data_IF_375615682523
#
_entry.id   IF_375615682523
#
_cell.length_a   1.000
_cell.length_b   1.000
_cell.length_c   1.000
_cell.angle_alpha   90.00
_cell.angle_beta   90.00
_cell.angle_gamma   90.00
#
_symmetry.space_group_name_H-M   'P 1'
#
loop_
_entity.id
_entity.type
_entity.pdbx_description
1 polymer ?
#
# COMPACT_ATOMS: atom_id res chain seq x y z
N UNK A 1 7.41 8.11 -10.79
CA UNK A 1 8.41 6.68 -10.57
C UNK A 1 6.99 6.00 -9.90
N UNK A 2 6.62 4.65 -10.30
CA UNK A 2 5.68 3.89 -10.15
C UNK A 2 5.58 3.07 -9.07
N UNK A 3 4.51 2.92 -8.22
CA UNK A 3 4.46 2.75 -6.85
C UNK A 3 3.43 0.78 -6.82
N UNK A 4 3.87 0.03 -6.44
CA UNK A 4 2.88 -1.06 -6.05
C UNK A 4 2.54 -0.89 -4.99
N UNK A 5 1.07 -1.20 -4.53
CA UNK A 5 0.27 -1.23 -3.53
C UNK A 5 -0.40 -2.76 -3.15
N UNK A 6 -0.15 -3.05 -1.99
CA UNK A 6 -0.36 -4.20 -1.55
C UNK A 6 -1.39 -3.95 -0.32
N UNK A 7 -2.54 -4.93 -0.15
CA UNK A 7 -3.66 -4.55 1.19
C UNK A 7 -2.77 -5.52 2.08
N UNK A 8 -2.88 -5.93 2.85
CA UNK A 8 -2.79 -6.60 4.37
C UNK A 8 -4.08 -7.58 4.39
N UNK A 9 -3.70 -8.81 4.48
CA UNK A 9 -5.21 -9.56 4.58
C UNK A 9 -4.74 -9.88 6.39
N UNK A 10 -6.11 -9.40 6.78
CA UNK A 10 -5.83 -9.75 8.65
C UNK A 10 -5.93 -11.16 8.84
N UNK A 11 -6.56 -12.14 7.94
CA UNK A 11 -6.58 -14.01 7.80
C UNK A 11 -5.13 -14.49 8.14
N UNK A 12 -4.38 -14.10 6.80
CA UNK A 12 -3.56 -15.24 6.37
C UNK A 12 -1.78 -14.06 6.48
N UNK A 13 -1.66 -12.92 7.04
CA UNK A 13 -0.34 -12.65 7.44
C UNK A 13 0.16 -12.25 5.95
N UNK A 14 -0.32 -12.56 4.61
CA UNK A 14 0.26 -12.13 3.26
C UNK A 14 -0.76 -10.63 3.02
N UNK A 15 0.33 -10.20 1.99
CA UNK A 15 0.01 -9.11 1.50
C UNK A 15 -0.74 -9.40 -0.07
N UNK A 16 -1.70 -8.95 -0.45
CA UNK A 16 -1.92 -8.96 -1.43
C UNK A 16 -2.27 -7.48 -2.64
N UNK A 17 -1.56 -7.75 -4.03
CA UNK A 17 -1.41 -6.72 -4.63
C UNK A 17 -2.94 -6.03 -4.45
N UNK A 18 -2.54 -5.00 -4.37
CA UNK A 18 -4.13 -4.27 -4.46
C UNK A 18 -4.43 -3.27 -5.98
N UNK A 19 -3.13 -2.86 -6.64
CA UNK A 19 -3.09 -2.42 -7.35
C UNK A 19 -1.45 -1.32 -7.95
N UNK A 20 -1.22 -0.53 -8.47
CA UNK A 20 -0.41 0.59 -8.44
C UNK A 20 -0.87 1.64 -8.81
N UNK A 21 0.46 2.55 -8.57
CA UNK A 21 0.47 4.24 -8.85
C UNK A 21 1.43 4.90 -9.14
N UNK A 22 1.34 5.89 -10.00
CA UNK A 22 2.21 6.52 -10.54
C UNK A 22 2.50 7.93 -9.40
N UNK A 23 3.65 8.58 -8.97
CA UNK A 23 3.52 9.25 -8.15
C UNK A 23 5.26 9.23 -8.28
N UNK A 24 5.54 11.45 -7.89
CA UNK A 24 7.20 11.60 -7.58
C UNK A 24 7.32 11.24 -6.71
N UNK A 25 7.30 10.62 -5.21
CA UNK A 25 7.97 10.20 -3.97
C UNK A 25 6.68 9.29 -3.63
N UNK A 26 7.42 8.51 -2.07
CA UNK A 26 6.34 7.34 -1.53
C UNK A 26 5.27 8.29 -1.03
N UNK A 27 5.72 9.51 -0.30
CA UNK A 27 4.75 10.05 0.66
C UNK A 27 3.65 10.69 -0.44
N UNK A 28 3.72 11.47 -1.71
CA UNK A 28 3.00 11.61 -2.53
C UNK A 28 1.99 10.33 -2.99
N UNK A 29 2.60 9.01 -3.39
CA UNK A 29 2.13 8.33 -3.75
C UNK A 29 1.04 7.94 -2.44
N UNK A 30 1.36 8.18 -1.39
CA UNK A 30 0.67 7.33 0.17
C UNK A 30 -0.48 8.85 0.41
N UNK A 31 -0.40 9.65 -0.30
CA UNK A 31 -1.41 11.09 0.00
C UNK A 31 -2.43 10.48 -0.86
N UNK A 32 -1.76 10.18 -2.29
CA UNK A 32 -3.13 10.41 -3.63
C UNK A 32 -3.61 8.79 -3.40
N UNK A 33 -3.10 7.97 -2.68
CA UNK A 33 -3.64 6.49 -2.41
C UNK A 33 -4.88 6.30 -1.56
N UNK A 34 -4.91 7.55 -0.36
CA UNK A 34 -5.42 7.51 0.71
C UNK A 34 -6.79 8.68 0.27
N UNK A 35 -6.47 9.21 -0.90
CA UNK A 35 -7.46 10.02 -1.31
C UNK A 35 -8.37 9.52 -2.26
N UNK A 36 -7.80 8.30 -2.73
CA UNK A 36 -8.77 7.46 -3.63
C UNK A 36 -9.08 6.13 -3.36
N UNK A 37 -8.74 5.37 -2.40
CA UNK A 37 -9.18 5.11 -1.42
C UNK A 37 -10.50 5.40 -1.00
N UNK A 38 -10.73 6.35 -0.31
CA UNK A 38 -11.99 7.27 0.52
C UNK A 38 -12.73 7.83 0.05
N UNK A 39 -12.76 7.91 -1.37
CA UNK A 39 -13.46 8.04 -2.29
C UNK A 39 -14.18 7.00 -2.91
N UNK A 40 -13.66 5.35 -2.75
CA UNK A 40 -13.87 4.27 -3.10
C UNK A 40 -14.71 3.39 -2.06
N UNK A 41 -15.79 2.85 -2.34
CA UNK A 41 -16.21 1.73 -1.43
C UNK A 41 -16.15 0.48 -1.07
N UNK A 42 -14.33 0.71 -1.75
CA UNK A 42 -13.62 -0.81 -1.47
C UNK A 42 -12.57 -1.08 -0.07
N UNK A 43 -12.54 0.36 0.88
CA UNK A 43 -11.38 -0.15 1.61
C UNK A 43 -12.26 0.09 2.49
N UNK A 44 -12.38 -0.79 3.93
CA UNK A 44 -12.95 -1.03 5.23
C UNK A 44 -12.04 -0.68 6.01
N UNK A 45 -12.87 0.07 7.07
CA UNK A 45 -12.35 0.42 8.57
C UNK A 45 -11.16 -0.29 9.12
N UNK A 46 -10.06 -0.26 9.51
CA UNK A 46 -8.98 -0.91 9.73
C UNK A 46 -8.18 -2.26 8.56
N UNK A 47 -8.71 -1.18 7.57
CA UNK A 47 -7.62 -1.77 6.19
C UNK A 47 -6.22 -1.78 6.53
N UNK A 48 -5.58 -2.12 5.92
CA UNK A 48 -4.39 -1.59 6.18
C UNK A 48 -3.31 -1.71 4.60
N UNK A 49 -2.47 -0.95 4.03
CA UNK A 49 -2.08 -1.09 2.63
C UNK A 49 -0.22 -0.48 2.70
N UNK A 50 0.39 -1.29 2.29
CA UNK A 50 1.61 -0.74 2.11
C UNK A 50 2.32 -0.27 0.52
N UNK A 51 2.63 0.66 0.53
CA UNK A 51 3.23 1.53 -0.47
C UNK A 51 5.01 1.46 -0.60
N UNK A 52 4.71 0.45 -2.12
CA UNK A 52 6.41 0.22 -2.36
C UNK A 52 6.99 0.98 -3.85
N UNK A 53 8.20 0.82 -3.98
CA UNK A 53 8.66 1.35 -5.46
C UNK A 53 8.83 0.03 -6.08
N UNK A 54 8.01 0.23 -7.09
CA UNK A 54 8.06 -0.44 -8.08
C UNK A 54 9.29 -1.05 -8.94
N UNK A 55 10.24 -2.22 -8.62
CA UNK A 55 11.78 -2.44 -9.10
C UNK A 55 12.40 -2.88 -8.22
N UNK A 56 12.08 -2.63 -7.08
CA UNK A 56 13.07 -2.83 -5.94
C UNK A 56 12.13 -4.41 -4.97
N UNK A 57 11.04 -4.88 -5.90
CA UNK A 57 10.78 -6.46 -4.84
C UNK A 57 9.90 -7.20 -5.35
N UNK A 58 9.87 -8.47 -6.02
CA UNK A 58 9.08 -9.04 -6.45
C UNK A 58 8.14 -10.02 -5.39
N UNK A 59 8.55 -10.09 -4.48
CA UNK A 59 7.76 -10.90 -3.48
C UNK A 59 7.48 -10.28 -1.99
N UNK A 60 7.06 -9.98 -0.78
CA UNK A 60 6.92 -9.79 0.34
C UNK A 60 7.96 -10.14 1.12
N UNK A 61 8.85 -11.00 1.44
CA UNK A 61 9.76 -11.80 2.31
C UNK A 61 11.61 -10.74 1.98
N UNK A 62 10.94 -10.72 0.40
CA UNK A 62 12.27 -10.10 0.07
C UNK A 62 11.98 -8.72 -0.14
N UNK A 63 11.13 -7.86 1.20
CA UNK A 63 10.67 -6.64 1.53
C UNK A 63 11.76 -6.22 2.95
N UNK A 64 11.17 -7.36 3.44
CA UNK A 64 11.78 -7.89 4.73
C UNK A 64 13.12 -7.72 4.91
N UNK A 65 13.65 -8.56 3.86
CA UNK A 65 15.13 -8.90 4.03
C UNK A 65 16.13 -7.90 3.17
N UNK A 66 15.50 -7.52 2.60
CA UNK A 66 16.44 -6.13 1.52
C UNK A 66 16.17 -4.58 2.30
N UNK A 67 15.55 -4.67 3.18
CA UNK A 67 15.70 -3.34 3.94
C UNK A 67 14.85 -2.10 2.74
N UNK A 68 14.02 -2.46 2.35
CA UNK A 68 13.29 -1.88 1.19
C UNK A 68 12.56 -1.05 1.50
N UNK A 69 12.72 0.50 1.51
CA UNK A 69 11.43 1.47 2.01
C UNK A 69 10.19 1.07 1.60
N UNK A 70 9.20 1.46 2.52
CA UNK A 70 7.49 1.03 2.28
C UNK A 70 7.13 2.67 3.08
N UNK A 71 5.77 2.47 2.70
CA UNK A 71 5.12 3.59 3.52
C UNK A 71 3.70 2.56 3.84
N UNK A 72 3.49 3.09 5.04
CA UNK A 72 2.08 2.24 5.41
C UNK A 72 1.13 2.98 5.63
N UNK A 73 0.18 3.05 5.24
CA UNK A 73 -1.28 3.35 4.66
C UNK A 73 -2.39 2.84 5.44
N UNK A 74 -3.06 3.32 6.67
CA UNK A 74 -4.01 2.85 7.59
C UNK A 74 -5.40 3.47 7.04
N UNK A 75 -6.39 2.64 6.87
CA UNK A 75 -7.89 3.16 6.36
C UNK A 75 -8.61 3.21 7.49
N UNK A 76 -8.81 4.80 7.64
CA UNK A 76 -10.18 4.61 8.98
C UNK A 76 -11.04 5.91 8.88
N UNK A 77 -12.27 5.31 9.17
CA UNK A 77 -13.61 6.08 8.46
C UNK A 77 -13.73 6.84 9.69
N UNK A 78 -13.89 8.20 9.16
CA UNK A 78 -14.12 9.05 10.66
C UNK A 78 -15.92 9.59 9.90
N UNK A 79 -16.67 9.05 11.21
CA UNK A 79 -18.24 9.18 11.09
C UNK A 79 -17.84 11.01 11.29
#
# INVERSE_FOLDING_TARGET
MKFSIYKASSYSGSLILFGTINASCQEVAADLFYKLIRRSKRAKNGDVFLIVPMGKTTSIDSLMEDGTPFHIVQYREIE
#
